data_IF_475406149359
#
_entry.id   IF_475406149359
#
_cell.length_a   1.000
_cell.length_b   1.000
_cell.length_c   1.000
_cell.angle_alpha   90.00
_cell.angle_beta   90.00
_cell.angle_gamma   90.00
#
_symmetry.space_group_name_H-M   'P 1'
#
loop_
_entity.id
_entity.type
_entity.pdbx_description
1 polymer ?
#
# COMPACT_ATOMS: atom_id res chain seq x y z
N UNK A 1 14.83 8.22 -59.89
CA UNK A 1 15.75 7.31 -59.38
C UNK A 1 15.89 8.39 -58.17
N UNK A 2 15.46 8.85 -57.21
CA UNK A 2 14.84 8.24 -55.89
C UNK A 2 14.02 8.46 -55.11
N UNK A 3 12.87 7.81 -54.88
CA UNK A 3 11.64 8.16 -53.79
C UNK A 3 11.95 8.62 -52.80
N UNK A 4 12.36 9.83 -52.20
CA UNK A 4 12.79 10.10 -50.57
C UNK A 4 11.36 9.89 -50.12
N UNK A 5 10.90 8.34 -49.58
CA UNK A 5 9.81 7.97 -48.69
C UNK A 5 10.11 8.00 -47.50
N UNK A 6 9.92 9.56 -46.64
CA UNK A 6 9.85 9.95 -45.26
C UNK A 6 9.24 8.27 -44.55
N UNK A 7 9.64 7.93 -44.01
CA UNK A 7 9.27 6.93 -42.96
C UNK A 7 8.16 7.55 -41.96
N UNK A 8 7.29 7.50 -41.95
CA UNK A 8 5.89 8.14 -40.83
C UNK A 8 6.76 7.77 -39.45
N UNK A 9 7.16 8.17 -38.28
CA UNK A 9 7.91 8.07 -36.91
C UNK A 9 6.65 7.37 -35.97
N UNK A 10 5.60 6.59 -36.82
CA UNK A 10 3.97 6.66 -35.40
C UNK A 10 3.76 5.53 -35.40
N UNK A 11 4.74 4.91 -35.06
CA UNK A 11 4.76 3.55 -34.73
C UNK A 11 4.60 3.40 -32.82
N UNK A 12 5.30 3.75 -32.49
CA UNK A 12 5.66 3.58 -30.69
C UNK A 12 4.96 4.18 -29.68
N UNK A 13 3.88 4.70 -29.82
CA UNK A 13 2.53 5.21 -28.63
C UNK A 13 2.10 4.26 -28.05
N UNK A 14 1.87 3.35 -28.71
CA UNK A 14 0.51 2.56 -28.58
C UNK A 14 0.11 1.18 -27.54
N UNK A 15 1.88 0.84 -27.16
CA UNK A 15 1.55 0.03 -25.73
C UNK A 15 1.71 0.57 -24.10
N UNK A 16 1.97 1.48 -24.27
CA UNK A 16 2.05 1.96 -22.35
C UNK A 16 0.80 1.65 -21.69
N UNK A 17 -0.34 1.97 -21.99
CA UNK A 17 -1.71 2.41 -21.42
C UNK A 17 -2.42 0.86 -20.72
N UNK A 18 -2.42 -0.29 -21.43
CA UNK A 18 -2.87 -1.28 -20.82
C UNK A 18 -2.27 -1.67 -19.77
N UNK A 19 -0.93 -2.15 -19.57
CA UNK A 19 -0.06 -2.41 -18.32
C UNK A 19 -0.41 -1.51 -17.15
N UNK A 20 -0.09 -0.27 -16.90
CA UNK A 20 -0.70 0.80 -15.79
C UNK A 20 -1.90 0.18 -15.66
N UNK A 21 -2.91 0.08 -16.23
CA UNK A 21 -4.36 -0.25 -16.19
C UNK A 21 -4.21 -1.21 -14.98
N UNK A 22 -3.78 -2.49 -15.29
CA UNK A 22 -3.45 -3.95 -14.85
C UNK A 22 -2.73 -3.50 -13.09
N UNK A 23 -2.11 -3.09 -13.27
CA UNK A 23 -1.29 -2.66 -11.99
C UNK A 23 -1.99 -1.39 -11.03
N UNK A 24 -2.20 -0.59 -11.70
CA UNK A 24 -3.41 0.37 -10.78
C UNK A 24 -4.80 -0.70 -10.10
N UNK A 25 -5.36 -1.58 -10.98
CA UNK A 25 -6.17 -2.16 -10.73
C UNK A 25 -5.74 -3.14 -9.48
N UNK A 26 -4.45 -3.90 -9.60
CA UNK A 26 -3.89 -4.52 -8.45
C UNK A 26 -4.04 -3.71 -7.36
N UNK A 27 -3.22 -2.75 -6.98
CA UNK A 27 -2.73 -1.94 -5.93
C UNK A 27 -4.09 -1.31 -5.73
N UNK A 28 -4.74 -0.74 -6.62
CA UNK A 28 -6.55 -0.65 -5.84
C UNK A 28 -6.69 -2.10 -5.33
N UNK A 29 -7.12 -2.88 -5.84
CA UNK A 29 -7.53 -4.25 -5.04
C UNK A 29 -6.71 -4.54 -3.30
N UNK A 30 -5.70 -4.22 -3.63
CA UNK A 30 -4.35 -4.46 -2.78
C UNK A 30 -5.39 -3.23 -1.15
N UNK A 31 -5.47 -2.23 -1.61
CA UNK A 31 -5.39 -1.36 -0.55
C UNK A 31 -6.87 -1.09 0.19
N UNK A 32 -7.55 -1.51 -1.74
CA UNK A 32 -8.91 -1.98 -0.88
C UNK A 32 -9.12 -3.16 0.43
N UNK A 33 -8.52 -3.95 0.36
CA UNK A 33 -8.49 -5.01 0.83
C UNK A 33 -7.95 -4.72 2.33
N UNK A 34 -7.19 -4.26 2.31
CA UNK A 34 -5.98 -3.85 3.55
C UNK A 34 -7.24 -2.94 4.64
N UNK A 35 -7.71 -2.12 3.54
CA UNK A 35 -8.51 -0.98 4.29
C UNK A 35 -9.78 -1.39 4.82
N UNK A 36 -10.80 -2.45 4.00
CA UNK A 36 -11.72 -3.05 4.85
C UNK A 36 -11.25 -3.91 5.93
N UNK A 37 -10.20 -4.40 6.05
CA UNK A 37 -9.41 -5.52 6.89
C UNK A 37 -9.35 -4.58 8.07
N UNK A 38 -8.97 -2.92 8.03
CA UNK A 38 -8.79 -2.20 9.24
C UNK A 38 -10.20 -1.46 9.49
N UNK A 39 -11.36 -1.38 8.74
CA UNK A 39 -12.52 -1.64 9.09
C UNK A 39 -13.40 -2.15 9.72
N UNK A 40 -12.90 -3.46 9.84
CA UNK A 40 -13.64 -4.50 10.72
C UNK A 40 -12.23 -4.74 12.18
N UNK A 41 -11.12 -4.17 11.70
CA UNK A 41 -10.52 -4.72 13.09
C UNK A 41 -10.57 -3.49 13.97
N UNK A 42 -10.41 -2.26 13.87
CA UNK A 42 -10.35 -1.25 14.72
C UNK A 42 -11.99 -1.05 15.67
N UNK A 43 -12.96 -1.43 15.10
CA UNK A 43 -14.40 -1.66 16.44
C UNK A 43 -13.76 -2.78 17.44
N UNK A 44 -13.38 -3.64 16.42
CA UNK A 44 -13.64 -5.21 17.27
C UNK A 44 -12.11 -5.03 18.36
N UNK A 45 -11.02 -4.81 18.26
CA UNK A 45 -10.14 -4.87 18.88
C UNK A 45 -10.14 -4.70 20.17
N UNK A 46 -10.61 -3.31 21.02
CA UNK A 46 -10.72 -2.60 21.82
C UNK A 46 -11.60 -3.75 22.90
N UNK A 47 -12.64 -4.43 22.63
CA UNK A 47 -13.61 -4.89 23.12
C UNK A 47 -12.67 -6.64 23.65
N UNK A 48 -12.19 -7.03 22.47
CA UNK A 48 -11.02 -8.37 22.74
C UNK A 48 -10.09 -8.18 23.82
N UNK A 49 -9.03 -7.06 23.67
CA UNK A 49 -8.29 -6.27 24.55
C UNK A 49 -9.06 -6.51 25.93
N UNK A 50 -9.86 -5.85 26.19
CA UNK A 50 -10.50 -5.79 27.33
C UNK A 50 -10.90 -7.21 27.91
N UNK A 51 -11.15 -8.15 26.86
CA UNK A 51 -11.70 -9.61 27.47
C UNK A 51 -10.38 -10.54 27.83
N UNK A 52 -9.38 -9.80 27.47
CA UNK A 52 -8.01 -10.46 27.72
C UNK A 52 -7.43 -10.00 28.96
N UNK A 53 -8.33 -9.36 29.48
CA UNK A 53 -7.38 -8.01 30.26
C UNK A 53 -8.44 -8.30 32.15
N UNK A 54 -9.15 -9.43 31.51
CA UNK A 54 -9.93 -9.55 32.44
C UNK A 54 -11.64 -9.13 32.88
N UNK A 55 -11.67 -8.30 31.55
CA UNK A 55 -12.85 -7.01 31.79
C UNK A 55 -12.42 -5.69 32.71
N UNK A 56 -11.14 -5.40 32.69
CA UNK A 56 -11.23 -4.14 33.59
C UNK A 56 -10.86 -2.97 32.37
N UNK A 57 -11.76 -2.05 31.79
CA UNK A 57 -11.63 -1.34 30.46
C UNK A 57 -10.64 -0.17 30.86
N UNK A 58 -10.30 0.23 32.33
CA UNK A 58 -8.78 0.98 32.11
C UNK A 58 -7.37 0.38 31.84
N UNK A 59 -7.54 -0.65 32.22
CA UNK A 59 -6.18 -1.91 31.71
C UNK A 59 -6.47 -1.79 30.50
N UNK A 60 -7.42 -2.21 29.75
CA UNK A 60 -7.69 -2.61 28.27
C UNK A 60 -7.24 -1.33 27.61
N UNK A 61 -7.45 0.32 28.25
CA UNK A 61 -7.22 1.25 27.65
C UNK A 61 -5.49 1.71 27.54
N UNK A 62 -4.89 0.82 28.50
CA UNK A 62 -3.25 1.51 28.45
C UNK A 62 -2.61 0.13 27.41
N UNK A 63 -3.43 -1.18 27.81
CA UNK A 63 -2.63 -1.93 26.43
C UNK A 63 -2.70 -1.45 25.22
N UNK A 64 -4.12 -0.97 24.86
CA UNK A 64 -4.68 -0.53 23.40
C UNK A 64 -3.73 0.57 23.02
N UNK A 65 -3.12 1.83 23.76
CA UNK A 65 -2.37 2.11 24.00
C UNK A 65 -1.11 2.34 23.63
N UNK A 66 -0.39 1.81 24.08
CA UNK A 66 0.77 0.65 23.88
C UNK A 66 0.96 0.01 22.50
N UNK A 67 -0.22 -0.68 22.03
CA UNK A 67 -0.19 -1.31 20.57
C UNK A 67 -0.37 0.08 19.62
N UNK A 68 -1.06 0.74 20.24
CA UNK A 68 -1.59 2.25 19.13
C UNK A 68 0.15 3.00 19.16
N UNK A 69 0.59 2.93 20.19
CA UNK A 69 2.50 3.88 20.06
C UNK A 69 3.37 2.83 19.28
N UNK A 70 3.29 1.70 19.89
CA UNK A 70 3.94 0.63 18.90
C UNK A 70 3.93 0.62 17.52
N UNK A 71 2.59 0.91 16.81
CA UNK A 71 2.00 0.86 15.80
C UNK A 71 2.52 2.22 15.39
N UNK A 72 2.38 3.47 15.52
CA UNK A 72 3.22 4.51 15.28
C UNK A 72 4.54 4.73 15.28
N UNK A 73 5.49 3.91 15.54
CA UNK A 73 6.82 4.16 15.47
C UNK A 73 7.22 3.13 14.79
N UNK A 74 6.29 1.83 14.74
CA UNK A 74 6.55 1.03 13.35
C UNK A 74 6.28 2.18 12.00
N UNK A 75 5.67 2.47 11.90
CA UNK A 75 5.15 3.59 11.28
C UNK A 75 6.05 4.88 11.30
N UNK A 76 6.52 5.61 11.76
CA UNK A 76 7.11 6.36 11.44
C UNK A 76 8.49 6.06 11.02
N UNK A 77 9.11 4.67 11.37
CA UNK A 77 10.86 4.09 10.78
C UNK A 77 10.48 3.82 9.66
N UNK A 78 9.38 2.66 9.41
CA UNK A 78 9.36 1.91 8.09
C UNK A 78 8.82 2.82 6.98
N UNK A 79 7.67 3.45 7.30
CA UNK A 79 7.08 4.44 6.32
C UNK A 79 8.35 5.06 4.71
N UNK A 80 9.25 5.34 5.89
CA UNK A 80 10.42 6.45 5.55
C UNK A 80 11.25 5.29 4.65
N UNK A 81 11.55 4.79 5.54
CA UNK A 81 12.48 3.48 4.74
C UNK A 81 11.52 2.49 3.48
N UNK A 82 10.81 2.22 3.41
CA UNK A 82 10.13 1.56 2.46
C UNK A 82 10.08 2.65 1.46
N UNK A 83 9.48 3.97 1.74
CA UNK A 83 9.60 4.93 0.51
C UNK A 83 11.03 5.10 -0.22
N UNK A 84 12.23 5.51 -0.29
CA UNK A 84 13.33 5.17 0.17
C UNK A 84 13.90 4.15 -0.24
N UNK A 85 13.48 2.83 -0.53
CA UNK A 85 13.43 1.35 -0.58
C UNK A 85 12.74 1.48 -2.14
N UNK A 86 11.54 2.38 -2.27
CA UNK A 86 10.78 2.38 -3.57
C UNK A 86 11.32 2.98 -4.71
N UNK A 87 11.86 4.16 -4.10
CA UNK A 87 12.40 5.43 -4.93
C UNK A 87 14.14 4.79 -5.39
N UNK A 88 14.93 3.58 -4.92
CA UNK A 88 16.45 3.36 -4.92
C UNK A 88 16.01 2.33 -6.00
N UNK A 89 15.15 1.27 -5.74
CA UNK A 89 14.54 0.30 -6.53
C UNK A 89 13.73 0.47 -7.76
N UNK A 90 13.00 1.83 -8.06
CA UNK A 90 12.34 2.14 -9.35
C UNK A 90 12.69 2.52 -10.34
N UNK A 91 12.40 1.60 -11.70
CA UNK A 91 12.19 1.89 -13.56
C UNK A 91 12.47 0.72 -13.97
N UNK A 92 13.42 -0.58 -13.56
CA UNK A 92 13.85 -1.74 -14.38
C UNK A 92 12.57 -3.07 -13.42
N UNK A 93 10.99 -2.59 -13.74
CA UNK A 93 10.57 -4.07 -13.09
C UNK A 93 11.07 -5.19 -13.47
N UNK A 94 11.01 -5.91 -13.03
CA UNK A 94 10.85 -7.87 -13.02
C UNK A 94 8.91 -7.72 -12.82
N UNK A 95 8.80 -6.91 -13.64
CA UNK A 95 7.07 -7.30 -14.03
C UNK A 95 7.02 -7.30 -15.65
#
# INVERSE_FOLDING_TARGET
>A
MTELTIESPAVETATRSQASRAALAFIFATVLFDTLGFGIIIPVLPGLVVSFVGGDPARGAEIFGLFGTTWALMQFLFAPLLGALSDRYGRRPVL
#
